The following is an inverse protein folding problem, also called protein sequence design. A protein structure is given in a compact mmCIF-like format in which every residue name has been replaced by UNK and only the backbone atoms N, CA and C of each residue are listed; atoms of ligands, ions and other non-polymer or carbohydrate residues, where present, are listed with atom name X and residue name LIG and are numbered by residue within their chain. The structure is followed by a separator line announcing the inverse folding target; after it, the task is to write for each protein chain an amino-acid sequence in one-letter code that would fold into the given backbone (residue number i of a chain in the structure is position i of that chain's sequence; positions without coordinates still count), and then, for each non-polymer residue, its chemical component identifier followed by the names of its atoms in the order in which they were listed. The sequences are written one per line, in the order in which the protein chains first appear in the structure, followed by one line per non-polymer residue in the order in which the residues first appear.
data_IF_544337493054
#
_entry.id   IF_544337493054
#
_cell.length_a   1.000
_cell.length_b   1.000
_cell.length_c   1.000
_cell.angle_alpha   90.00
_cell.angle_beta   90.00
_cell.angle_gamma   90.00
#
_symmetry.space_group_name_H-M   'P 1'
#
loop_
_entity.id
_entity.type
_entity.pdbx_description
1 polymer ?
#
# COMPACT_ATOMS: atom_id res chain seq x y z
N UNK A 1 24.62 8.73 1.21
CA UNK A 1 23.35 9.44 1.08
C UNK A 1 22.53 8.12 2.03
N UNK A 2 22.32 7.34 1.13
CA UNK A 2 21.16 5.77 1.94
C UNK A 2 22.24 5.66 2.89
N UNK A 3 23.42 5.72 3.37
CA UNK A 3 24.87 5.38 4.21
C UNK A 3 24.36 6.16 5.51
N UNK A 4 23.81 7.46 5.39
CA UNK A 4 23.74 8.27 6.40
C UNK A 4 21.92 8.67 7.03
N UNK A 5 21.12 7.90 6.59
CA UNK A 5 19.90 7.54 7.05
C UNK A 5 19.55 6.37 7.09
N UNK A 6 19.59 5.37 8.13
CA UNK A 6 19.74 3.71 8.23
C UNK A 6 18.08 3.41 7.87
N UNK A 7 17.14 4.49 8.07
CA UNK A 7 15.72 4.08 7.35
C UNK A 7 15.36 4.23 6.25
N UNK A 8 16.16 5.18 5.64
CA UNK A 8 15.85 5.86 3.72
C UNK A 8 14.40 6.61 3.86
N UNK A 9 14.29 7.05 4.79
CA UNK A 9 12.85 7.99 4.86
C UNK A 9 13.45 9.40 4.28
N UNK A 10 14.06 9.65 4.76
CA UNK A 10 14.61 11.67 4.20
C UNK A 10 14.64 11.63 2.89
N UNK A 11 13.49 12.24 2.31
CA UNK A 11 12.95 12.28 0.89
C UNK A 11 13.71 13.64 0.28
N UNK A 12 15.12 13.68 -0.61
CA UNK A 12 15.36 14.84 -1.21
C UNK A 12 14.47 15.49 -1.82
N UNK A 13 14.42 16.55 -2.09
CA UNK A 13 14.27 17.57 -2.66
C UNK A 13 14.86 17.62 -4.31
N UNK A 14 14.04 17.49 -5.36
CA UNK A 14 14.54 17.43 -6.46
C UNK A 14 15.75 18.61 -6.75
N UNK A 15 15.53 19.47 -6.35
CA UNK A 15 16.69 20.88 -6.54
C UNK A 15 18.25 20.21 -6.17
N UNK A 16 17.89 19.55 -4.48
CA UNK A 16 19.14 18.49 -4.33
C UNK A 16 19.59 17.43 -4.74
N UNK A 17 18.80 16.70 -5.45
CA UNK A 17 19.10 15.51 -5.62
C UNK A 17 19.50 15.74 -6.89
N UNK A 18 18.67 16.69 -7.78
CA UNK A 18 19.90 17.05 -9.10
C UNK A 18 21.66 18.03 -9.01
N UNK A 19 21.72 18.86 -7.61
CA UNK A 19 23.03 19.09 -7.34
C UNK A 19 23.78 17.79 -7.22
N UNK A 20 23.48 16.70 -6.89
CA UNK A 20 23.99 15.83 -6.54
C UNK A 20 24.34 14.46 -7.48
N UNK A 21 23.74 14.67 -8.83
CA UNK A 21 24.09 14.84 -10.35
C UNK A 21 22.85 13.17 -10.09
N UNK A 22 22.07 13.33 -9.01
CA UNK A 22 20.93 11.80 -9.28
C UNK A 22 20.46 12.69 -10.63
N UNK A 23 19.62 11.73 -11.57
CA UNK A 23 18.86 11.85 -13.05
C UNK A 23 17.26 12.27 -12.04
N UNK A 24 16.60 13.17 -12.62
CA UNK A 24 15.05 13.50 -12.04
C UNK A 24 14.33 12.73 -12.59
N UNK A 25 13.83 11.56 -12.12
CA UNK A 25 12.70 10.83 -12.41
C UNK A 25 11.66 11.33 -12.25
N UNK A 26 10.47 11.69 -12.90
CA UNK A 26 9.34 11.75 -12.95
C UNK A 26 8.99 10.12 -12.71
N UNK A 27 8.44 9.96 -11.27
CA UNK A 27 7.81 8.88 -11.32
C UNK A 27 6.41 9.35 -11.68
N UNK A 28 5.58 8.76 -12.45
CA UNK A 28 3.91 8.95 -12.91
C UNK A 28 3.42 7.08 -12.41
N UNK A 29 2.16 7.80 -11.47
CA UNK A 29 1.24 6.34 -10.71
C UNK A 29 0.23 6.83 -11.44
N UNK A 30 -0.19 6.02 -12.01
CA UNK A 30 -1.73 5.69 -12.60
C UNK A 30 -2.68 4.92 -11.62
N UNK A 31 -3.37 5.55 -11.76
CA UNK A 31 -4.24 4.54 -10.22
C UNK A 31 -5.89 4.42 -11.03
N UNK A 32 -5.84 2.79 -11.72
CA UNK A 32 -6.96 2.70 -12.48
C UNK A 32 -8.11 1.69 -11.01
N UNK A 33 -9.08 2.41 -10.84
CA UNK A 33 -10.19 1.85 -9.96
C UNK A 33 -11.08 0.86 -10.94
N UNK A 34 -10.90 -0.41 -10.57
CA UNK A 34 -11.62 -1.66 -10.85
C UNK A 34 -12.65 -1.83 -10.12
N UNK A 35 -14.33 -2.01 -9.76
CA UNK A 35 -14.96 -2.77 -9.02
C UNK A 35 -15.69 -3.57 -9.37
N UNK A 36 -16.11 -4.86 -8.79
CA UNK A 36 -16.68 -5.55 -9.01
C UNK A 36 -18.05 -5.95 -8.39
N UNK A 37 -19.14 -6.60 -9.03
CA UNK A 37 -20.18 -6.66 -8.43
C UNK A 37 -20.62 -7.42 -6.43
N UNK A 38 -21.63 -7.41 -5.78
CA UNK A 38 -21.75 -7.69 -4.34
C UNK A 38 -21.45 -8.93 -4.64
N UNK A 39 -22.05 -9.68 -5.66
CA UNK A 39 -21.97 -11.07 -5.38
C UNK A 39 -20.68 -11.84 -6.11
N UNK A 40 -19.82 -10.83 -6.70
CA UNK A 40 -18.33 -11.08 -6.76
C UNK A 40 -17.64 -11.12 -5.37
N UNK A 41 -17.80 -10.22 -4.65
CA UNK A 41 -17.34 -10.01 -3.19
C UNK A 41 -18.10 -11.64 -2.23
N UNK A 42 -19.28 -11.34 -2.81
CA UNK A 42 -19.96 -12.78 -1.74
C UNK A 42 -19.16 -13.74 -1.95
N UNK A 43 -18.79 -14.03 -3.23
CA UNK A 43 -18.36 -15.58 -4.01
C UNK A 43 -16.89 -15.63 -3.41
N UNK A 44 -15.85 -14.50 -3.32
CA UNK A 44 -14.43 -14.55 -2.96
C UNK A 44 -14.77 -14.96 -1.35
N UNK A 45 -15.60 -14.05 -0.63
CA UNK A 45 -15.56 -13.87 0.88
C UNK A 45 -16.08 -15.62 1.24
N UNK A 46 -17.16 -16.51 0.99
CA UNK A 46 -17.22 -17.67 1.24
C UNK A 46 -16.62 -18.22 0.69
N UNK A 47 -15.39 -18.40 -0.61
CA UNK A 47 -14.02 -18.92 -0.69
C UNK A 47 -13.09 -18.64 0.20
N UNK A 48 -12.73 -17.66 0.59
CA UNK A 48 -11.91 -17.54 1.59
C UNK A 48 -12.71 -18.15 3.11
N UNK A 49 -13.41 -17.89 3.40
CA UNK A 49 -13.70 -19.01 4.42
C UNK A 49 -13.90 -20.08 4.39
N UNK A 50 -13.92 -21.04 3.69
CA UNK A 50 -13.88 -22.33 3.04
C UNK A 50 -12.92 -22.33 3.58
N UNK A 51 -12.00 -21.76 3.04
CA UNK A 51 -9.85 -22.03 3.71
C UNK A 51 -9.89 -21.57 5.04
N UNK A 52 -10.79 -21.22 5.87
CA UNK A 52 -10.06 -20.93 6.99
C UNK A 52 -10.07 -19.51 7.72
N UNK A 53 -9.84 -18.53 6.17
CA UNK A 53 -9.47 -17.31 6.65
C UNK A 53 -11.00 -16.61 7.19
N UNK A 54 -11.06 -16.04 8.32
CA UNK A 54 -11.94 -15.10 9.11
C UNK A 54 -11.76 -13.89 8.56
N UNK A 55 -12.86 -12.99 8.05
CA UNK A 55 -13.42 -12.35 7.28
C UNK A 55 -13.52 -11.11 8.13
N UNK A 56 -13.78 -11.08 9.66
CA UNK A 56 -13.91 -10.39 10.52
C UNK A 56 -13.00 -9.95 11.38
N UNK A 57 -11.91 -10.78 11.16
CA UNK A 57 -10.49 -10.62 11.44
C UNK A 57 -9.62 -9.36 11.49
N UNK A 58 -9.56 -8.49 12.25
CA UNK A 58 -8.89 -7.34 12.05
C UNK A 58 -7.45 -7.48 12.23
N UNK A 59 -6.80 -8.85 12.36
CA UNK A 59 -5.32 -8.93 12.61
C UNK A 59 -4.18 -8.46 11.69
N UNK A 60 -5.06 -8.87 10.48
CA UNK A 60 -3.58 -8.02 8.82
C UNK A 60 -4.24 -6.05 9.46
N UNK A 61 -4.86 -5.68 9.19
CA UNK A 61 -4.98 -4.46 9.46
C UNK A 61 -4.56 -3.60 10.46
N UNK A 62 -4.24 -4.59 11.65
CA UNK A 62 -3.53 -4.45 12.76
C UNK A 62 -2.01 -4.38 12.40
N UNK A 63 -1.59 -5.82 11.55
CA UNK A 63 -0.38 -5.99 11.50
C UNK A 63 0.05 -4.96 10.60
N UNK A 64 -0.71 -4.19 9.46
CA UNK A 64 -0.03 -3.44 8.57
C UNK A 64 0.29 -1.89 9.27
N UNK A 65 -0.59 -1.85 10.49
CA UNK A 65 -1.36 -0.24 11.20
C UNK A 65 -2.04 0.25 10.20
N UNK A 66 -3.23 0.11 9.76
CA UNK A 66 -4.23 0.23 8.66
C UNK A 66 -4.93 0.74 9.83
N UNK A 67 -5.46 1.92 9.72
CA UNK A 67 -6.64 2.54 10.78
C UNK A 67 -7.85 1.51 10.12
N UNK A 68 -8.87 0.91 11.40
CA UNK A 68 -9.91 0.36 11.38
C UNK A 68 -10.96 1.49 11.41
N UNK A 69 -12.01 1.32 10.10
CA UNK A 69 -13.05 2.08 9.90
C UNK A 69 -14.25 1.37 10.33
N UNK A 70 -14.94 1.65 11.10
CA UNK A 70 -16.43 1.01 11.45
C UNK A 70 -16.98 1.48 10.49
N UNK A 71 -18.02 0.50 10.06
CA UNK A 71 -18.77 1.03 8.76
C UNK A 71 -20.30 0.82 8.79
#
# INVERSE_FOLDING_TARGET
YWSLDSFGIERLSIDHATSLGFPSIQITMEVDGFSWSSSVYDAIRQFHQANGFDPNSQYLARYLGIPLFDI
#
